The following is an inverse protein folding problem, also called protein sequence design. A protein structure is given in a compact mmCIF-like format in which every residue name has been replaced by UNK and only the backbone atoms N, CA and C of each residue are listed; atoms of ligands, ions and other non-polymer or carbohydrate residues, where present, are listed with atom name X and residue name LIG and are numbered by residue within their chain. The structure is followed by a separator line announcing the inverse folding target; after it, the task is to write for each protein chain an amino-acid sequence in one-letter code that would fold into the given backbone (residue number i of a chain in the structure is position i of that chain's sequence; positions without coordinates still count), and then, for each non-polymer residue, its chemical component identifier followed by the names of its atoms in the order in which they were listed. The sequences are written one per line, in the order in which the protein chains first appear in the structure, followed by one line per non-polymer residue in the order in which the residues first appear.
data_IF_993492420822
#
_entry.id   IF_993492420822
#
_cell.length_a   1.000
_cell.length_b   1.000
_cell.length_c   1.000
_cell.angle_alpha   90.00
_cell.angle_beta   90.00
_cell.angle_gamma   90.00
#
_symmetry.space_group_name_H-M   'P 1'
#
loop_
_entity.id
_entity.type
_entity.pdbx_description
1 polymer ?
#
# COMPACT_ATOMS: atom_id res chain seq x y z
N UNK A 1 -11.39 -15.16 3.53
CA UNK A 1 -11.52 -13.94 2.68
C UNK A 1 -12.45 -13.23 3.96
N UNK A 2 -11.86 -11.58 4.39
CA UNK A 2 -12.58 -11.10 4.85
C UNK A 2 -13.56 -10.56 4.18
N UNK A 3 -14.91 -10.15 4.55
CA UNK A 3 -15.87 -9.46 4.27
C UNK A 3 -15.99 -7.74 3.92
N UNK A 4 -16.33 -7.28 2.33
CA UNK A 4 -16.44 -6.07 2.35
C UNK A 4 -16.37 -4.78 3.70
N UNK A 5 -17.27 -5.37 4.76
CA UNK A 5 -17.11 -4.48 5.90
C UNK A 5 -15.78 -4.33 6.24
N UNK A 6 -15.33 -5.52 6.57
CA UNK A 6 -13.84 -5.64 7.32
C UNK A 6 -12.77 -4.87 6.22
N UNK A 7 -12.95 -4.79 4.71
CA UNK A 7 -11.85 -3.62 4.02
C UNK A 7 -12.58 -1.94 4.44
N UNK A 8 -13.73 -2.38 4.11
CA UNK A 8 -14.31 -0.51 4.62
C UNK A 8 -13.78 -0.37 5.95
N UNK A 9 -13.70 -1.00 7.09
CA UNK A 9 -13.46 -0.75 8.37
C UNK A 9 -11.87 -0.15 8.09
N UNK A 10 -11.06 -1.29 7.45
CA UNK A 10 -9.79 -0.96 7.35
C UNK A 10 -9.22 0.12 6.99
N UNK A 11 -10.06 0.42 5.68
CA UNK A 11 -9.62 1.91 4.86
C UNK A 11 -10.22 3.35 5.05
N UNK A 12 -11.15 2.87 5.70
CA UNK A 12 -12.00 4.58 6.48
C UNK A 12 -11.08 4.60 7.58
N UNK A 13 -10.50 3.64 8.38
CA UNK A 13 -10.07 3.89 9.75
C UNK A 13 -8.82 4.72 9.64
N UNK A 14 -7.62 3.72 8.53
CA UNK A 14 -7.09 4.61 7.83
C UNK A 14 -6.92 6.01 7.22
N UNK A 15 -7.39 6.17 6.61
CA UNK A 15 -8.47 7.40 5.69
C UNK A 15 -8.42 8.20 6.65
N UNK A 16 -9.42 8.38 7.62
CA UNK A 16 -9.50 9.41 8.73
C UNK A 16 -8.56 9.56 9.33
N UNK A 17 -7.68 8.47 10.09
CA UNK A 17 -6.03 8.70 10.48
C UNK A 17 -5.14 9.72 9.67
N UNK A 18 -5.14 9.61 8.21
CA UNK A 18 -4.29 9.90 7.24
C UNK A 18 -4.83 11.54 7.24
N UNK A 19 -5.97 12.07 7.52
CA UNK A 19 -7.26 12.76 7.02
C UNK A 19 -6.57 14.21 8.36
N UNK A 20 -6.50 13.35 9.54
CA UNK A 20 -6.37 13.98 10.53
C UNK A 20 -5.09 14.49 10.51
N UNK A 21 -3.80 13.62 10.91
CA UNK A 21 -2.27 13.56 10.59
C UNK A 21 -1.70 14.76 9.52
N UNK A 22 -3.01 14.70 8.47
CA UNK A 22 -2.06 15.62 7.53
C UNK A 22 -2.92 17.39 7.55
N UNK A 23 -3.60 17.30 8.40
CA UNK A 23 -4.62 18.47 8.30
C UNK A 23 -5.45 18.32 7.27
N UNK A 24 -5.80 17.32 6.92
CA UNK A 24 -6.54 17.47 5.76
C UNK A 24 -6.04 17.70 4.52
N UNK A 25 -5.28 17.38 3.98
CA UNK A 25 -4.81 17.41 2.90
C UNK A 25 -5.04 16.14 2.31
N UNK A 26 -5.24 15.35 2.94
CA UNK A 26 -5.70 13.70 2.32
C UNK A 26 -7.37 14.56 2.82
N UNK A 27 -8.46 14.64 2.26
CA UNK A 27 -9.61 15.01 2.51
C UNK A 27 -10.62 13.69 2.56
N UNK A 28 -12.18 14.30 2.69
CA UNK A 28 -13.31 13.20 2.64
C UNK A 28 -13.26 12.48 1.16
N UNK A 29 -13.06 13.27 0.14
CA UNK A 29 -12.97 12.82 -0.70
C UNK A 29 -11.91 11.89 -1.09
N UNK A 30 -10.68 11.83 -0.65
CA UNK A 30 -9.64 10.22 -0.44
C UNK A 30 -9.86 9.57 0.24
N UNK A 31 -10.50 9.48 1.29
CA UNK A 31 -11.17 8.62 1.93
C UNK A 31 -12.30 7.96 1.49
N UNK A 32 -13.07 8.46 0.35
CA UNK A 32 -14.29 7.83 -0.08
C UNK A 32 -13.55 6.79 -1.09
N UNK A 33 -12.98 7.43 -2.35
CA UNK A 33 -12.20 6.85 -3.18
C UNK A 33 -11.36 5.77 -2.85
N UNK A 34 -10.56 5.81 -1.75
CA UNK A 34 -9.70 4.63 -1.33
C UNK A 34 -10.44 3.39 -1.02
N UNK A 35 -11.58 3.60 0.26
CA UNK A 35 -12.07 2.79 0.63
C UNK A 35 -13.47 2.70 -0.20
N UNK A 36 -13.86 3.09 -1.30
CA UNK A 36 -14.46 2.41 -2.30
C UNK A 36 -13.94 1.68 -3.32
N UNK A 37 -12.49 1.84 -3.39
CA UNK A 37 -11.90 0.55 -4.83
C UNK A 37 -11.33 -0.12 -3.54
N UNK A 38 -11.08 -0.12 -2.29
CA UNK A 38 -10.92 -1.37 -1.29
C UNK A 38 -12.31 -2.25 -1.42
N UNK A 39 -13.52 -2.23 -0.85
CA UNK A 39 -14.61 -2.23 -1.24
C UNK A 39 -15.01 -3.18 -2.47
N UNK A 40 -14.98 -2.25 -3.78
CA UNK A 40 -15.10 -2.83 -4.95
C UNK A 40 -13.98 -3.83 -5.49
N UNK A 41 -12.70 -3.18 -5.80
CA UNK A 41 -11.89 -4.31 -5.13
C UNK A 41 -11.69 -5.28 -6.12
N UNK A 42 -10.80 -6.14 -6.55
CA UNK A 42 -11.39 -7.25 -7.49
C UNK A 42 -12.61 -8.20 -7.45
N UNK A 43 -13.15 -7.83 -6.14
CA UNK A 43 -14.84 -8.14 -5.93
C UNK A 43 -15.84 -8.14 -7.45
N UNK A 44 -15.38 -6.54 -8.22
CA UNK A 44 -16.06 -6.69 -9.33
C UNK A 44 -15.90 -7.75 -10.47
N UNK A 45 -15.26 -8.48 -10.54
CA UNK A 45 -14.82 -9.92 -11.27
C UNK A 45 -15.77 -10.42 -10.42
N UNK A 46 -15.92 -11.08 -9.17
CA UNK A 46 -17.10 -12.12 -9.18
C UNK A 46 -18.31 -11.35 -9.13
N UNK A 47 -18.61 -10.00 -9.20
CA UNK A 47 -19.67 -9.40 -9.64
C UNK A 47 -20.29 -9.73 -11.20
N UNK A 48 -19.12 -9.62 -12.06
CA UNK A 48 -19.57 -9.74 -13.24
C UNK A 48 -19.31 -11.01 -13.49
N UNK A 49 -18.89 -12.50 -12.86
CA UNK A 49 -19.56 -13.29 -13.12
C UNK A 49 -20.68 -14.01 -12.86
N UNK A 50 -21.49 -13.57 -11.49
CA UNK A 50 -22.32 -13.81 -11.12
C UNK A 50 -23.80 -12.75 -12.22
N UNK A 51 -23.27 -11.71 -12.49
CA UNK A 51 -23.92 -11.30 -13.52
C UNK A 51 -24.18 -11.84 -14.89
N UNK A 52 -22.55 -12.13 -15.54
CA UNK A 52 -22.82 -13.09 -16.72
C UNK A 52 -23.51 -14.34 -16.62
N UNK A 53 -23.58 -15.25 -15.56
CA UNK A 53 -24.46 -16.32 -15.04
C UNK A 53 -25.98 -16.17 -14.92
N UNK A 54 -26.21 -15.13 -14.52
CA UNK A 54 -27.97 -14.67 -14.92
C UNK A 54 -27.91 -14.29 -15.83
N UNK A 55 -27.99 -13.39 -17.01
CA UNK A 55 -27.70 -12.75 -18.09
C UNK A 55 -27.76 -14.18 -19.40
N UNK A 56 -26.93 -15.11 -18.86
CA UNK A 56 -26.26 -16.52 -19.76
C UNK A 56 -25.34 -15.70 -21.08
N UNK A 57 -24.50 -14.61 -20.64
CA UNK A 57 -23.46 -14.67 -21.60
C UNK A 57 -22.30 -15.52 -21.58
N UNK A 58 -22.63 -16.47 -20.75
CA UNK A 58 -21.45 -17.48 -20.93
C UNK A 58 -20.73 -17.61 -19.53
N UNK A 59 -20.20 -18.94 -18.91
CA UNK A 59 -19.28 -18.74 -17.74
C UNK A 59 -17.68 -18.56 -17.70
N UNK A 60 -17.57 -18.39 -19.80
CA UNK A 60 -16.30 -18.50 -19.98
C UNK A 60 -15.34 -16.49 -20.25
N UNK A 61 -16.38 -16.11 -20.15
CA UNK A 61 -15.71 -14.47 -20.53
C UNK A 61 -15.90 -14.22 -19.35
N UNK A 62 -16.62 -14.37 -18.23
CA UNK A 62 -17.00 -14.32 -16.47
C UNK A 62 -15.22 -14.61 -15.49
N UNK A 63 -15.04 -15.82 -16.03
CA UNK A 63 -14.13 -16.10 -15.15
C UNK A 63 -12.51 -15.82 -15.89
N UNK A 64 -12.47 -14.97 -17.79
CA UNK A 64 -11.48 -14.79 -17.77
C UNK A 64 -11.39 -13.53 -17.30
N UNK A 65 -12.19 -12.43 -17.38
CA UNK A 65 -12.26 -11.58 -16.87
C UNK A 65 -12.48 -11.16 -15.23
N UNK A 66 -12.34 -12.69 -14.24
CA UNK A 66 -11.69 -12.89 -12.67
C UNK A 66 -10.68 -12.64 -12.67
N UNK A 67 -9.51 -13.67 -13.44
CA UNK A 67 -8.32 -13.83 -13.46
C UNK A 67 -7.26 -12.46 -13.74
N UNK A 68 -8.46 -11.98 -14.58
CA UNK A 68 -7.62 -10.31 -15.15
C UNK A 68 -7.62 -8.96 -13.89
N UNK A 69 -8.88 -9.13 -13.21
CA UNK A 69 -9.59 -8.31 -12.07
C UNK A 69 -8.74 -8.96 -10.82
N UNK A 70 -8.60 -10.23 -10.56
CA UNK A 70 -7.89 -10.29 -9.22
C UNK A 70 -6.17 -10.19 -9.46
N UNK A 71 -5.56 -9.91 -10.46
CA UNK A 71 -4.18 -9.26 -10.14
C UNK A 71 -3.75 -8.25 -9.67
N UNK A 72 -3.63 -8.00 -8.84
CA UNK A 72 -3.23 -6.79 -8.37
C UNK A 72 -2.64 -6.02 -9.54
N UNK A 73 -1.88 -6.25 -10.13
CA UNK A 73 -1.37 -5.37 -11.21
C UNK A 73 -2.29 -4.75 -12.15
N UNK A 74 -2.78 -5.77 -13.24
CA UNK A 74 -3.95 -6.06 -14.18
C UNK A 74 -5.07 -5.32 -13.29
N UNK A 75 -5.12 -4.99 -12.52
CA UNK A 75 -6.59 -4.30 -11.97
C UNK A 75 -6.29 -2.93 -12.04
N UNK A 76 -5.16 -2.27 -11.46
CA UNK A 76 -4.66 -1.07 -11.09
C UNK A 76 -4.71 -0.46 -12.72
N UNK A 77 -4.26 -1.37 -13.85
CA UNK A 77 -4.39 -0.66 -15.43
C UNK A 77 -5.68 -0.72 -15.99
N UNK A 78 -6.36 -1.97 -15.97
CA UNK A 78 -7.62 -2.36 -16.71
C UNK A 78 -9.14 -1.49 -16.32
N UNK A 79 -8.94 -1.55 -14.74
CA UNK A 79 -10.09 -0.64 -14.28
C UNK A 79 -9.26 0.85 -13.54
N UNK A 80 -7.80 0.92 -13.37
CA UNK A 80 -8.00 1.98 -12.68
C UNK A 80 -8.12 3.48 -13.74
N UNK A 81 -8.00 2.99 -14.81
CA UNK A 81 -8.11 4.24 -15.51
C UNK A 81 -9.45 4.62 -15.74
N UNK A 82 -10.88 3.52 -16.36
CA UNK A 82 -12.36 4.17 -16.22
C UNK A 82 -12.71 4.61 -15.07
N UNK A 83 -12.34 4.16 -13.88
CA UNK A 83 -12.73 4.12 -12.66
C UNK A 83 -11.87 5.54 -12.29
N UNK A 84 -10.64 6.21 -12.42
CA UNK A 84 -10.21 7.13 -12.77
C UNK A 84 -10.83 8.69 -12.85
N UNK A 85 -11.29 8.04 -13.84
CA UNK A 85 -11.89 9.32 -14.57
C UNK A 85 -13.72 9.53 -14.25
N UNK A 86 -14.39 8.20 -13.93
CA UNK A 86 -15.54 8.37 -13.24
C UNK A 86 -15.21 9.15 -11.33
N UNK A 87 -14.61 8.66 -10.75
CA UNK A 87 -14.33 9.18 -9.60
C UNK A 87 -14.11 10.83 -9.72
N UNK A 88 -13.14 10.95 -10.60
CA UNK A 88 -12.85 12.50 -10.63
C UNK A 88 -14.52 13.59 -10.97
N UNK A 89 -14.99 12.48 -11.86
CA UNK A 89 -16.17 13.20 -12.41
C UNK A 89 -17.24 13.50 -11.13
N UNK A 90 -16.81 12.28 -10.40
CA UNK A 90 -17.91 12.48 -8.81
C UNK A 90 -17.23 13.32 -8.48
N UNK A 91 -16.09 13.64 -7.78
CA UNK A 91 -15.44 14.47 -6.78
C UNK A 91 -16.15 15.33 -7.54
N UNK A 92 -15.66 16.25 -8.63
CA UNK A 92 -16.26 17.34 -8.66
C UNK A 92 -17.64 17.82 -8.82
N UNK A 93 -18.83 16.51 -8.95
CA UNK A 93 -20.33 16.84 -8.69
C UNK A 93 -20.65 16.97 -7.22
N UNK A 94 -19.94 16.31 -6.29
CA UNK A 94 -20.20 16.11 -4.88
C UNK A 94 -19.78 17.42 -4.22
N UNK A 95 -18.50 17.68 -5.12
CA UNK A 95 -18.15 18.80 -4.53
C UNK A 95 -19.12 20.02 -4.43
N UNK A 96 -19.37 20.77 -5.54
CA UNK A 96 -20.41 21.51 -6.27
C UNK A 96 -21.83 21.53 -5.34
N UNK A 97 -22.26 20.18 -5.33
CA UNK A 97 -23.42 19.93 -4.41
C UNK A 97 -23.56 20.47 -2.98
N UNK A 98 -22.13 20.52 -2.60
CA UNK A 98 -21.75 20.85 -0.71
C UNK A 98 -21.70 19.63 -0.48
N UNK A 99 -21.67 18.46 -0.52
CA UNK A 99 -22.27 17.06 0.15
C UNK A 99 -20.64 16.64 0.34
N UNK A 100 -19.80 17.19 0.10
CA UNK A 100 -18.25 16.48 0.52
C UNK A 100 -17.34 17.90 0.50
N UNK A 101 -16.92 17.92 1.77
CA UNK A 101 -15.97 18.94 1.74
C UNK A 101 -14.01 18.74 1.22
N UNK A 102 -13.60 19.88 0.48
CA UNK A 102 -12.37 19.87 0.42
C UNK A 102 -11.26 20.57 0.80
N UNK A 103 -9.95 20.75 1.68
CA UNK A 103 -9.57 22.13 2.06
C UNK A 103 -9.15 22.76 1.05
N UNK A 104 -8.73 22.84 -0.11
CA UNK A 104 -8.51 23.45 -1.76
C UNK A 104 -9.46 23.94 -1.74
N UNK A 105 -10.75 23.95 -1.63
CA UNK A 105 -11.63 24.01 -2.48
C UNK A 105 -12.29 23.38 -4.39
N UNK A 106 -10.79 22.28 -3.96
CA UNK A 106 -11.49 21.78 -5.78
C UNK A 106 -11.52 19.90 -5.43
N UNK A 107 -11.92 19.45 -6.34
CA UNK A 107 -11.93 18.37 -6.06
C UNK A 107 -11.15 17.22 -6.72
N UNK A 108 -10.77 15.90 -6.52
CA UNK A 108 -10.12 15.19 -7.40
C UNK A 108 -9.60 15.44 -8.15
N UNK A 109 -8.30 15.57 -8.96
CA UNK A 109 -8.36 14.99 -10.19
C UNK A 109 -7.96 13.62 -10.77
N UNK A 110 -7.89 13.04 -11.81
CA UNK A 110 -7.95 12.14 -12.57
C UNK A 110 -6.43 11.11 -11.79
N UNK A 111 -5.56 12.04 -11.69
CA UNK A 111 -4.24 11.28 -11.12
C UNK A 111 -4.21 11.03 -9.83
N UNK A 112 -4.61 11.97 -8.80
CA UNK A 112 -5.37 11.73 -7.52
C UNK A 112 -6.31 10.55 -7.34
N UNK A 113 -7.26 10.37 -8.36
CA UNK A 113 -8.35 9.45 -8.35
C UNK A 113 -7.42 8.14 -8.88
N UNK A 114 -6.41 7.77 -9.95
CA UNK A 114 -5.94 6.84 -10.51
C UNK A 114 -5.12 6.11 -9.14
N UNK A 115 -3.95 7.02 -7.96
CA UNK A 115 -3.15 6.57 -7.21
C UNK A 115 -4.51 5.81 -6.21
N UNK A 116 -5.47 6.52 -5.39
CA UNK A 116 -6.40 5.72 -4.51
C UNK A 116 -7.29 5.14 -5.09
N UNK A 117 -7.75 4.84 -6.66
CA UNK A 117 -7.92 3.33 -7.17
C UNK A 117 -6.60 2.45 -6.77
N UNK A 118 -5.93 2.52 -7.04
CA UNK A 118 -4.81 1.67 -6.95
C UNK A 118 -4.67 1.32 -5.65
N UNK A 119 -4.05 2.23 -4.90
CA UNK A 119 -4.20 2.06 -3.14
C UNK A 119 -5.27 1.25 -2.73
N UNK A 120 -6.43 1.66 -2.72
CA UNK A 120 -7.80 1.05 -2.44
C UNK A 120 -8.00 -0.92 -3.17
N UNK A 121 -7.32 -1.07 -4.26
CA UNK A 121 -7.13 -2.89 -4.98
C UNK A 121 -6.48 -3.16 -3.83
N UNK A 122 -5.26 -2.24 -3.38
CA UNK A 122 -3.85 -3.46 -3.17
C UNK A 122 -3.85 -3.64 -1.81
N UNK A 123 -5.04 -2.50 -0.83
CA UNK A 123 -5.38 -2.86 0.09
C UNK A 123 -6.58 -3.62 0.36
N UNK A 124 -7.04 -3.76 -0.37
CA UNK A 124 -8.29 -4.79 -0.78
C UNK A 124 -7.22 -6.01 -0.36
N UNK A 125 -6.42 -6.56 -1.51
CA UNK A 125 -5.58 -7.77 -1.59
C UNK A 125 -5.01 -8.07 0.10
N UNK A 126 -4.39 -6.95 0.55
CA UNK A 126 -4.08 -6.81 1.65
C UNK A 126 -4.35 -8.02 2.66
N UNK A 127 -5.65 -7.76 2.94
CA UNK A 127 -7.02 -8.50 3.85
C UNK A 127 -7.01 -9.94 3.34
N UNK A 128 -7.07 -10.00 2.19
CA UNK A 128 -7.40 -11.27 1.21
C UNK A 128 -6.14 -12.29 1.50
N UNK A 129 -5.15 -11.67 1.07
CA UNK A 129 -3.84 -12.58 1.60
C UNK A 129 -3.37 -13.17 2.59
N UNK A 130 -4.09 -12.21 3.78
CA UNK A 130 -4.30 -12.69 5.08
C UNK A 130 -4.92 -14.05 5.22
N UNK A 131 -6.38 -13.94 5.00
CA UNK A 131 -7.20 -14.44 5.32
C UNK A 131 -7.93 -15.44 4.05
N UNK A 132 -7.66 -15.13 2.71
CA UNK A 132 -8.31 -16.20 2.13
C UNK A 132 -7.72 -17.24 1.91
N UNK A 133 -7.81 -18.82 1.19
CA UNK A 133 -8.08 -20.26 1.63
C UNK A 133 -7.43 -20.65 2.43
N UNK A 134 -7.47 -19.94 3.49
CA UNK A 134 -7.51 -20.60 5.00
C UNK A 134 -5.61 -20.22 5.00
N UNK A 135 -5.28 -18.95 4.53
CA UNK A 135 -3.86 -18.51 4.31
C UNK A 135 -3.51 -19.40 3.25
N UNK A 136 -3.62 -20.01 2.31
CA UNK A 136 -2.99 -20.69 1.41
C UNK A 136 -2.89 -20.31 0.39
N UNK A 137 -2.77 -18.73 -0.32
CA UNK A 137 -2.49 -17.92 -1.13
C UNK A 137 -1.26 -18.07 -1.89
N UNK A 138 -0.87 -18.03 -3.42
CA UNK A 138 0.30 -18.17 -3.53
C UNK A 138 1.18 -17.47 -3.20
N UNK A 139 1.12 -16.03 -2.92
CA UNK A 139 1.85 -14.82 -2.53
C UNK A 139 2.36 -15.55 -0.67
N UNK A 140 1.30 -15.83 0.02
CA UNK A 140 1.51 -16.21 1.37
C UNK A 140 2.34 -17.45 1.18
N UNK A 141 1.87 -18.69 0.60
CA UNK A 141 2.91 -19.22 0.38
C UNK A 141 4.64 -19.45 0.07
N UNK A 142 4.41 -18.47 -0.59
CA UNK A 142 5.23 -17.87 -1.14
C UNK A 142 6.52 -17.22 0.24
N UNK A 143 5.65 -16.54 0.94
CA UNK A 143 6.02 -15.69 2.01
C UNK A 143 6.76 -16.93 3.24
N UNK A 144 6.18 -17.69 3.20
CA UNK A 144 6.31 -18.89 4.32
C UNK A 144 7.44 -19.39 3.72
N UNK A 145 7.89 -19.71 2.59
CA UNK A 145 8.92 -20.47 1.67
C UNK A 145 10.40 -19.39 1.79
N UNK A 146 10.51 -18.30 2.41
CA UNK A 146 11.73 -17.74 2.58
C UNK A 146 11.79 -17.61 4.09
N UNK A 147 11.02 -18.65 4.98
CA UNK A 147 11.50 -18.73 6.37
C UNK A 147 12.30 -20.35 5.99
N UNK A 148 12.28 -20.63 7.74
CA UNK A 148 13.00 -21.87 8.00
C UNK A 148 12.45 -22.83 8.41
N UNK A 149 11.97 -24.02 8.04
CA UNK A 149 10.61 -24.97 8.70
C UNK A 149 11.58 -26.32 9.37
N UNK A 150 12.47 -26.89 8.91
CA UNK A 150 13.59 -28.24 8.72
C UNK A 150 13.44 -28.41 10.61
N UNK A 151 13.19 -27.80 11.53
CA UNK A 151 13.56 -27.96 12.45
C UNK A 151 14.03 -26.74 13.77
N UNK A 152 14.57 -26.78 14.63
CA UNK A 152 15.63 -25.63 15.03
C UNK A 152 16.32 -24.86 14.03
N UNK A 153 16.48 -23.47 13.82
CA UNK A 153 17.41 -23.13 12.90
C UNK A 153 18.79 -22.87 13.26
N UNK A 154 19.86 -23.04 12.75
CA UNK A 154 21.16 -23.48 13.27
C UNK A 154 21.93 -22.02 13.61
N UNK A 155 22.66 -21.61 14.59
CA UNK A 155 22.94 -20.17 15.05
C UNK A 155 23.96 -19.75 13.94
N UNK A 156 23.67 -19.12 12.67
CA UNK A 156 24.85 -18.49 11.74
C UNK A 156 25.23 -17.43 11.93
N UNK A 157 26.91 -17.46 12.72
CA UNK A 157 27.28 -16.34 13.06
C UNK A 157 27.62 -15.03 11.99
N UNK A 158 27.40 -15.04 10.71
CA UNK A 158 27.36 -14.32 9.60
C UNK A 158 25.99 -13.26 9.20
N UNK A 159 25.08 -14.57 10.14
CA UNK A 159 23.70 -13.61 10.38
C UNK A 159 23.80 -12.65 11.23
N UNK A 160 24.30 -13.10 12.57
CA UNK A 160 24.41 -12.49 13.76
C UNK A 160 24.74 -11.22 13.25
N UNK A 161 26.48 -11.23 12.24
CA UNK A 161 27.26 -10.18 12.76
C UNK A 161 26.47 -9.19 11.40
N UNK A 162 25.99 -9.56 10.37
CA UNK A 162 25.75 -8.33 9.36
C UNK A 162 24.66 -7.63 9.43
N UNK A 163 23.23 -8.76 10.27
CA UNK A 163 21.83 -7.65 10.73
C UNK A 163 22.04 -7.54 12.29
N UNK A 164 22.86 -7.14 12.90
CA UNK A 164 23.82 -6.60 13.95
C UNK A 164 24.34 -5.43 13.34
N UNK A 165 25.29 -5.28 12.35
CA UNK A 165 25.68 -4.36 11.47
C UNK A 165 24.47 -3.50 10.83
N UNK A 166 23.56 -3.96 10.11
CA UNK A 166 22.36 -3.36 9.56
C UNK A 166 21.55 -2.67 10.40
N UNK A 167 20.76 -2.96 11.49
CA UNK A 167 20.63 -2.86 12.50
C UNK A 167 21.26 -1.57 13.11
N UNK A 168 22.14 -2.01 13.76
CA UNK A 168 23.24 -0.61 14.34
C UNK A 168 23.38 0.65 13.60
N UNK A 169 23.66 0.35 11.85
CA UNK A 169 23.85 1.28 11.08
C UNK A 169 22.44 2.01 10.88
N UNK A 170 21.48 1.59 10.64
CA UNK A 170 20.27 1.98 10.74
C UNK A 170 19.46 2.91 11.82
N UNK A 171 19.95 2.43 13.11
CA UNK A 171 19.42 2.96 14.50
C UNK A 171 20.67 3.93 14.58
N UNK A 172 21.83 4.04 14.55
CA UNK A 172 23.13 5.19 14.66
C UNK A 172 22.75 5.99 13.82
N UNK A 173 22.27 5.67 12.11
CA UNK A 173 21.87 6.85 11.31
C UNK A 173 20.55 7.48 11.33
N UNK A 174 19.67 6.99 11.94
CA UNK A 174 18.10 7.38 12.25
C UNK A 174 18.46 8.42 13.14
N UNK A 175 19.12 8.29 14.12
CA UNK A 175 19.83 9.35 15.36
C UNK A 175 20.38 10.39 14.91
N UNK A 176 21.91 10.12 13.90
CA UNK A 176 22.34 11.01 13.53
C UNK A 176 22.14 11.91 12.55
N UNK A 177 20.77 11.17 11.57
CA UNK A 177 19.73 12.18 10.69
C UNK A 177 19.06 13.07 11.57
N UNK A 178 18.47 12.50 12.84
CA UNK A 178 17.60 13.35 13.53
C UNK A 178 18.05 13.83 14.63
N UNK A 179 19.30 14.06 14.56
CA UNK A 179 19.88 15.20 15.55
C UNK A 179 19.66 16.28 15.92
N UNK A 180 19.46 17.29 16.59
CA UNK A 180 19.18 18.74 16.91
C UNK A 180 20.77 19.35 16.40
N UNK A 181 19.99 19.88 15.03
CA UNK A 181 20.80 20.38 14.29
C UNK A 181 19.75 22.15 13.81
N UNK A 182 20.82 23.14 14.06
CA UNK A 182 20.13 24.67 13.60
C UNK A 182 19.78 24.28 11.74
N UNK A 183 19.35 24.81 11.15
CA UNK A 183 19.32 24.66 9.73
C UNK A 183 18.44 23.70 8.95
N UNK A 184 18.03 22.58 9.15
CA UNK A 184 17.80 21.34 8.55
C UNK A 184 15.96 21.40 8.84
N UNK A 185 15.05 21.51 7.37
CA UNK A 185 14.06 21.62 7.53
C UNK A 185 13.30 20.16 8.09
N UNK A 186 12.11 19.48 8.64
CA UNK A 186 11.90 18.51 8.73
C UNK A 186 11.60 17.53 8.20
N UNK A 187 11.10 18.03 6.58
CA UNK A 187 10.66 17.49 5.13
C UNK A 187 12.35 16.72 5.07
N UNK A 188 13.26 17.53 5.18
CA UNK A 188 14.53 17.31 4.56
C UNK A 188 15.13 15.65 5.31
N UNK A 189 14.92 16.06 7.23
CA UNK A 189 15.21 14.91 7.92
C UNK A 189 14.01 13.31 7.79
N UNK A 190 13.02 13.78 7.48
CA UNK A 190 12.06 12.66 7.08
C UNK A 190 12.62 12.01 5.40
N UNK A 191 12.83 12.71 4.53
CA UNK A 191 13.13 12.17 3.67
C UNK A 191 14.76 11.59 3.47
N UNK A 192 15.64 11.59 4.07
CA UNK A 192 17.03 11.31 4.67
C UNK A 192 17.03 10.32 5.37
N UNK A 193 15.75 10.12 6.39
CA UNK A 193 15.44 9.07 7.19
C UNK A 193 14.69 7.59 6.15
N UNK A 194 13.63 8.13 5.08
CA UNK A 194 12.95 7.10 4.47
C UNK A 194 14.12 6.79 3.25
N UNK A 195 15.20 7.64 2.92
CA UNK A 195 16.07 6.67 2.50
C UNK A 195 17.22 5.85 2.99
N UNK A 196 17.42 6.44 4.12
CA UNK A 196 18.24 5.38 5.17
C UNK A 196 17.55 3.80 5.09
N UNK A 197 16.34 4.27 5.52
CA UNK A 197 15.46 2.51 5.82
C UNK A 197 15.05 2.05 4.41
N UNK A 198 15.21 2.68 3.42
CA UNK A 198 15.21 2.16 1.72
C UNK A 198 16.23 1.38 1.77
N UNK A 199 17.48 2.28 1.51
CA UNK A 199 18.54 1.58 1.59
C UNK A 199 19.40 0.33 2.56
N UNK A 200 18.86 0.57 3.60
CA UNK A 200 18.62 -0.76 4.79
C UNK A 200 17.98 -1.70 4.46
N UNK A 201 17.04 -1.66 4.00
CA UNK A 201 15.77 -2.68 3.88
C UNK A 201 16.02 -3.07 2.51
N UNK A 202 16.73 -2.53 1.52
CA UNK A 202 17.12 -3.46 0.57
C UNK A 202 18.58 -4.76 0.59
N UNK A 203 19.53 -3.56 1.15
CA UNK A 203 20.81 -4.18 1.84
C UNK A 203 20.16 -5.78 2.52
N UNK A 204 19.02 -5.66 3.56
CA UNK A 204 18.65 -6.79 4.29
C UNK A 204 18.19 -7.76 3.42
N UNK A 205 17.20 -7.21 2.69
CA UNK A 205 16.37 -8.34 1.31
C UNK A 205 17.41 -8.97 0.20
N UNK A 206 18.32 -8.12 0.50
CA UNK A 206 19.38 -8.56 -0.68
C UNK A 206 20.14 -10.03 0.08
N UNK A 207 20.93 -9.34 1.04
CA UNK A 207 20.83 -10.66 2.84
C UNK A 207 20.24 -12.05 2.63
N UNK A 208 18.87 -11.65 2.89
CA UNK A 208 17.38 -12.55 2.32
C UNK A 208 17.61 -13.61 1.41
N UNK A 209 17.46 -12.87 0.39
CA UNK A 209 17.84 -13.22 -0.59
C UNK A 209 18.71 -14.37 -1.11
N UNK A 210 20.36 -13.83 -1.08
CA UNK A 210 21.18 -14.54 -1.14
C UNK A 210 21.39 -15.70 -0.14
N UNK A 211 20.89 -16.03 0.92
CA UNK A 211 20.58 -16.96 1.92
C UNK A 211 20.23 -18.24 1.45
N UNK A 212 18.80 -17.88 0.55
CA UNK A 212 17.66 -18.30 0.67
C UNK A 212 17.95 -18.98 -0.44
N UNK A 213 18.49 -18.38 -1.64
CA UNK A 213 18.31 -18.53 -3.41
C UNK A 213 19.61 -18.51 -3.99
N UNK A 214 20.73 -18.08 -3.09
CA UNK A 214 21.89 -17.85 -3.98
C UNK A 214 22.87 -18.75 -3.28
N UNK A 215 23.03 -19.33 -2.00
CA UNK A 215 23.75 -20.27 -1.24
C UNK A 215 23.70 -21.20 -1.72
N UNK A 216 24.22 -22.29 -1.42
CA UNK A 216 24.14 -23.77 -1.98
C UNK A 216 25.44 -24.39 -0.91
N UNK A 217 24.32 -25.24 0.46
CA UNK A 217 23.25 -25.40 0.78
C UNK A 217 22.19 -24.24 1.34
N UNK A 218 21.01 -24.25 0.90
CA UNK A 218 20.40 -22.98 1.20
C UNK A 218 20.74 -22.67 2.88
N UNK A 219 20.38 -21.54 3.53
CA UNK A 219 20.33 -21.20 5.00
C UNK A 219 19.65 -20.46 5.55
N UNK A 220 19.21 -20.69 6.73
CA UNK A 220 18.19 -19.20 7.10
C UNK A 220 18.98 -18.25 7.32
N UNK A 221 18.60 -17.09 6.89
CA UNK A 221 18.92 -15.63 6.93
C UNK A 221 19.07 -15.01 8.17
N UNK A 222 18.19 -15.67 9.17
CA UNK A 222 18.01 -15.08 10.78
C UNK A 222 16.92 -15.77 11.06
N UNK A 223 17.30 -16.28 12.06
CA UNK A 223 16.79 -17.37 12.98
C UNK A 223 15.71 -18.43 11.61
N UNK A 224 14.48 -18.81 12.19
CA UNK A 224 13.43 -19.21 11.47
C UNK A 224 12.92 -18.53 10.89
N UNK A 225 12.82 -17.23 10.96
CA UNK A 225 11.89 -16.38 10.15
C UNK A 225 11.58 -16.25 8.78
N UNK A 226 10.71 -15.59 8.34
CA UNK A 226 10.11 -15.44 6.61
C UNK A 226 10.24 -14.18 6.07
N UNK A 227 11.31 -13.11 7.09
CA UNK A 227 12.19 -12.25 6.66
C UNK A 227 11.56 -11.25 5.46
N UNK A 228 12.37 -12.02 4.38
CA UNK A 228 12.23 -11.46 2.76
C UNK A 228 10.60 -11.44 2.21
N UNK A 229 10.13 -12.69 2.56
CA UNK A 229 8.84 -12.68 2.00
C UNK A 229 7.86 -11.80 3.01
N UNK A 230 8.20 -11.30 4.36
CA UNK A 230 7.23 -10.04 5.07
C UNK A 230 7.62 -9.14 4.60
N UNK A 231 8.91 -8.72 4.41
CA UNK A 231 9.38 -7.23 3.45
C UNK A 231 8.68 -6.83 2.75
N UNK A 232 8.92 -7.99 1.44
CA UNK A 232 8.11 -7.81 0.07
C UNK A 232 6.58 -7.59 0.70
N UNK A 233 6.36 -8.59 1.28
CA UNK A 233 4.56 -8.49 1.09
C UNK A 233 4.06 -7.21 2.17
N UNK A 234 4.94 -6.70 3.07
CA UNK A 234 4.42 -5.39 3.54
C UNK A 234 4.57 -4.26 2.27
N UNK A 235 5.78 -4.50 1.84
CA UNK A 235 6.16 -3.43 0.74
C UNK A 235 5.13 -3.12 -0.19
N UNK A 236 4.58 -4.48 -1.26
CA UNK A 236 3.35 -4.26 -2.06
C UNK A 236 2.08 -3.66 -1.27
N UNK A 237 1.63 -4.57 -0.09
CA UNK A 237 -0.22 -4.73 0.42
C UNK A 237 0.14 -2.92 1.13
N UNK A 238 0.98 -2.75 1.93
CA UNK A 238 0.74 -1.83 3.02
C UNK A 238 1.38 -0.71 2.65
N UNK A 239 2.76 -0.18 2.64
CA UNK A 239 3.56 0.55 2.04
C UNK A 239 3.20 1.10 1.06
N UNK A 240 3.33 0.57 -0.16
CA UNK A 240 2.92 0.71 -1.53
C UNK A 240 1.56 1.72 -1.55
N UNK A 241 0.64 1.36 -1.09
CA UNK A 241 -1.09 1.88 -0.67
C UNK A 241 -1.17 3.33 0.07
N UNK A 242 -0.31 3.51 1.01
CA UNK A 242 0.22 4.38 1.43
C UNK A 242 0.71 5.42 0.87
N UNK A 243 1.87 4.78 0.74
CA UNK A 243 2.46 5.61 -0.19
C UNK A 243 1.24 6.60 -1.36
N UNK A 244 0.74 5.54 -2.12
CA UNK A 244 0.12 6.69 -3.01
C UNK A 244 -1.11 7.25 -2.34
N UNK A 245 -1.89 6.77 -1.14
CA UNK A 245 -2.41 7.62 -0.70
C UNK A 245 -1.68 9.30 -0.36
N UNK A 246 -0.09 9.12 0.48
CA UNK A 246 0.37 10.71 -0.10
C UNK A 246 0.47 11.33 -1.29
N UNK A 247 1.14 10.60 -2.16
CA UNK A 247 0.97 10.83 -3.66
C UNK A 247 -0.25 11.99 -3.84
N UNK A 248 -1.35 11.15 -3.48
CA UNK A 248 -2.88 11.55 -4.43
C UNK A 248 -3.30 12.89 -3.27
N UNK A 249 -2.27 13.36 -2.09
CA UNK A 249 -2.94 14.65 -0.98
C UNK A 249 -2.96 15.75 -1.95
N UNK A 250 -3.96 17.00 -1.44
CA UNK A 250 -3.84 18.29 -2.17
C UNK A 250 -2.87 18.80 -1.74
N UNK A 251 -2.05 19.58 -2.54
CA UNK A 251 -0.72 20.55 -1.75
C UNK A 251 -1.17 21.86 -1.12
N UNK A 252 -0.35 21.89 0.02
CA UNK A 252 -0.71 23.36 0.79
C UNK A 252 -0.58 24.60 0.04
N UNK A 253 -0.29 24.91 -0.50
CA UNK A 253 0.20 25.92 -1.47
C UNK A 253 -0.53 26.68 -1.37
N UNK A 254 -1.79 26.46 -1.72
CA UNK A 254 -3.25 26.81 -2.31
C UNK A 254 -4.10 27.51 -1.36
N UNK A 255 -4.17 27.30 0.27
CA UNK A 255 -4.52 27.54 1.42
C UNK A 255 -3.90 28.64 1.99
N UNK A 256 -2.70 29.03 2.03
CA UNK A 256 -1.66 30.37 2.67
C UNK A 256 -2.10 30.89 1.89
N UNK A 257 -1.84 31.11 0.49
CA UNK A 257 -2.32 32.32 -0.02
C UNK A 257 -3.73 33.33 0.15
N UNK A 258 -4.96 32.07 0.16
CA UNK A 258 -6.13 33.21 0.43
C UNK A 258 -6.11 33.51 1.72
N UNK A 259 -4.97 33.61 2.85
CA UNK A 259 -5.07 34.12 4.00
C UNK A 259 -3.89 35.64 4.16
N UNK A 260 -3.42 35.56 2.74
CA UNK A 260 -2.30 36.86 2.79
C UNK A 260 -3.38 37.98 1.85
N UNK A 261 -4.42 38.05 2.00
CA UNK A 261 -5.12 39.07 1.24
C UNK A 261 -5.57 40.31 2.10
N UNK A 262 -4.73 41.28 2.56
CA UNK A 262 -4.91 42.36 3.40
C UNK A 262 -6.68 43.14 3.21
N UNK A 263 -7.63 43.19 3.90
CA UNK A 263 -8.67 44.05 3.75
C UNK A 263 -8.45 45.08 4.82
#
# INVERSE_FOLDING_TARGET
MPGPGAHMMYTLAVGSALMRLTKGCFSPHHCLVYTLNAFLGPDLGSFAEWLSSVVGLGRGLGSSLMNLVHDPFWYTVLLGFPLCVFYSWASAKLHRLGILDSISGVPLNRKQCLFLVSAGSLSHFFLDHLFEENGNSKMYKWVLSTGWWKGTAPIDVDSVLVIGLLCSFLLAGFVYINRVKNGQSLNSKSNQSLLLIYVVATLYSMWCAFQIYLRNPPRPAIGEEADLGVIVFLGIYFFIPHGLCILSMNQRDLVQASNQLPL
#
